data_IF_919177193976
#
_entry.id   IF_919177193976
#
_cell.length_a   1.000
_cell.length_b   1.000
_cell.length_c   1.000
_cell.angle_alpha   90.00
_cell.angle_beta   90.00
_cell.angle_gamma   90.00
#
_symmetry.space_group_name_H-M   'P 1'
#
loop_
_entity.id
_entity.type
_entity.pdbx_description
1 polymer ?
#
# COMPACT_ATOMS: atom_id res chain seq x y z
N UNK A 1 21.27 31.25 17.56
CA UNK A 1 20.96 30.46 15.88
C UNK A 1 19.29 30.18 16.38
N UNK A 2 17.84 30.65 15.73
CA UNK A 2 16.55 30.55 15.99
C UNK A 2 16.72 29.35 14.89
N UNK A 3 15.88 28.22 15.49
CA UNK A 3 15.56 27.17 14.89
C UNK A 3 14.36 27.53 13.79
N UNK A 4 14.69 27.55 12.86
CA UNK A 4 13.82 27.81 11.32
C UNK A 4 12.75 26.86 11.70
N UNK A 5 11.26 27.19 12.40
CA UNK A 5 10.44 26.55 12.13
C UNK A 5 9.94 26.36 10.79
N UNK A 6 9.62 24.88 10.91
CA UNK A 6 9.77 24.18 9.76
C UNK A 6 8.02 24.37 9.43
N UNK A 7 7.75 24.41 8.52
CA UNK A 7 6.03 24.04 7.73
C UNK A 7 6.24 23.04 7.13
N UNK A 8 4.85 22.86 6.61
CA UNK A 8 4.59 21.74 5.90
C UNK A 8 4.79 21.90 4.24
N UNK A 9 4.41 22.85 4.18
CA UNK A 9 5.20 23.69 2.73
C UNK A 9 6.21 24.06 2.27
N UNK A 10 7.11 24.34 3.18
CA UNK A 10 8.71 23.95 3.14
C UNK A 10 9.54 22.66 3.52
N UNK A 11 9.41 21.73 4.33
CA UNK A 11 9.47 20.61 4.74
C UNK A 11 9.09 19.60 3.18
N UNK A 12 7.84 19.56 2.53
CA UNK A 12 7.24 18.92 1.42
C UNK A 12 8.25 19.91 0.32
N UNK A 13 8.58 21.38 -0.12
CA UNK A 13 9.48 21.60 -1.06
C UNK A 13 11.04 21.11 -0.78
N UNK A 14 11.45 20.98 0.63
CA UNK A 14 12.49 20.10 0.80
C UNK A 14 12.47 18.94 0.18
N UNK A 15 11.56 18.24 0.37
CA UNK A 15 11.34 16.58 0.15
C UNK A 15 11.53 16.79 -1.38
N UNK A 16 10.95 17.33 -2.27
CA UNK A 16 10.62 17.49 -3.72
C UNK A 16 11.89 17.77 -4.50
N UNK A 17 13.04 18.41 -3.81
CA UNK A 17 14.29 18.93 -4.26
C UNK A 17 15.37 17.34 -3.51
N UNK A 18 14.97 16.05 -3.03
CA UNK A 18 15.17 15.13 -3.13
C UNK A 18 15.00 13.74 -4.07
N UNK A 19 16.34 13.52 -4.61
CA UNK A 19 16.20 12.87 -6.10
C UNK A 19 15.23 11.24 -5.61
N UNK A 20 14.41 11.59 -6.83
CA UNK A 20 13.26 10.02 -6.99
C UNK A 20 14.24 9.14 -6.90
N UNK A 21 15.31 9.34 -7.70
CA UNK A 21 16.11 7.65 -8.65
C UNK A 21 17.64 8.67 -7.94
N UNK A 22 18.32 7.21 -7.38
CA UNK A 22 19.76 7.41 -7.54
C UNK A 22 20.37 6.26 -8.03
N UNK A 23 21.46 6.51 -8.81
CA UNK A 23 22.28 5.09 -9.68
C UNK A 23 22.62 4.26 -8.66
N UNK A 24 22.75 4.63 -7.36
CA UNK A 24 22.83 2.72 -6.40
C UNK A 24 21.90 3.25 -5.26
N UNK A 25 20.92 2.31 -5.42
CA UNK A 25 19.42 1.89 -4.28
C UNK A 25 19.79 1.69 -2.92
N UNK A 26 19.10 2.18 -1.99
CA UNK A 26 19.67 1.17 -0.74
C UNK A 26 19.31 -0.31 -0.90
N UNK A 27 20.02 -1.04 -0.28
CA UNK A 27 19.50 -2.58 0.65
C UNK A 27 18.70 -2.56 0.98
N UNK A 28 17.76 -3.24 1.69
CA UNK A 28 16.84 -3.71 2.11
C UNK A 28 17.80 -3.61 3.69
N UNK A 29 18.92 -4.13 3.79
CA UNK A 29 19.81 -3.80 5.35
C UNK A 29 19.74 -2.85 5.66
N UNK A 30 20.54 -1.96 4.35
CA UNK A 30 20.86 -0.51 4.97
C UNK A 30 19.65 0.77 5.14
N UNK A 31 18.08 -0.20 4.82
CA UNK A 31 16.78 0.63 4.95
C UNK A 31 16.80 0.16 6.45
N UNK A 32 16.89 -0.86 6.78
CA UNK A 32 16.87 -1.80 8.31
C UNK A 32 17.23 -0.94 9.22
N UNK A 33 18.89 -0.65 8.87
CA UNK A 33 19.78 0.20 9.70
C UNK A 33 19.20 1.73 10.06
N UNK A 34 18.77 2.67 8.91
CA UNK A 34 17.88 3.85 9.13
C UNK A 34 16.70 3.38 10.23
N UNK A 35 16.10 2.72 9.58
CA UNK A 35 15.01 2.46 10.61
C UNK A 35 15.12 2.09 11.82
N UNK A 36 16.16 1.37 12.16
CA UNK A 36 17.14 1.09 13.52
C UNK A 36 17.48 2.41 14.41
N UNK A 37 18.29 2.79 13.36
CA UNK A 37 18.78 4.70 14.50
C UNK A 37 17.82 5.33 14.38
N UNK A 38 16.43 5.23 13.60
CA UNK A 38 15.19 6.06 13.88
C UNK A 38 14.75 5.41 15.60
N UNK A 39 15.15 4.31 15.72
CA UNK A 39 14.31 3.25 16.50
C UNK A 39 12.41 3.06 16.14
N UNK A 40 12.34 3.18 14.87
CA UNK A 40 11.45 2.67 14.18
C UNK A 40 11.16 1.42 13.76
N UNK A 41 11.97 0.17 13.64
CA UNK A 41 11.77 -0.74 13.47
C UNK A 41 10.41 -0.99 13.56
N UNK A 42 9.13 -1.89 12.81
CA UNK A 42 7.96 -2.16 12.72
C UNK A 42 7.45 -3.81 13.79
N UNK A 43 6.59 -3.95 14.56
CA UNK A 43 6.22 -5.16 14.29
C UNK A 43 5.84 -5.70 13.43
N UNK A 44 6.33 -6.73 12.76
CA UNK A 44 6.39 -7.09 10.58
C UNK A 44 5.45 -7.73 11.03
N UNK A 45 4.79 -8.91 11.82
CA UNK A 45 3.72 -9.77 11.82
C UNK A 45 2.59 -8.85 11.86
N UNK A 46 2.30 -7.57 11.87
CA UNK A 46 0.98 -6.77 11.40
C UNK A 46 0.94 -5.85 10.56
N UNK A 47 1.70 -6.13 9.32
CA UNK A 47 2.05 -5.47 8.37
C UNK A 47 1.62 -6.06 7.09
N UNK A 48 0.65 -5.63 6.29
CA UNK A 48 -0.17 -6.14 4.94
C UNK A 48 0.95 -5.28 4.42
N UNK A 49 1.33 -5.86 3.62
CA UNK A 49 2.29 -5.93 2.66
C UNK A 49 1.59 -5.68 0.58
N UNK A 50 1.98 -4.45 0.22
CA UNK A 50 1.01 -4.25 -1.02
C UNK A 50 1.77 -3.97 -2.36
N UNK A 51 1.50 -4.62 -3.67
CA UNK A 51 2.06 -4.15 -4.57
C UNK A 51 1.28 -4.91 -5.96
N UNK A 52 1.59 -4.00 -7.01
CA UNK A 52 0.83 -4.01 -8.06
C UNK A 52 0.51 -2.83 -8.84
N UNK A 53 0.23 -3.15 -10.16
CA UNK A 53 0.23 -2.20 -11.17
C UNK A 53 -1.13 -0.77 -11.02
N UNK A 54 -1.98 -1.17 -10.73
CA UNK A 54 -3.55 -0.82 -10.54
C UNK A 54 -4.33 -1.47 -9.43
N UNK A 55 -4.40 -0.27 -8.68
CA UNK A 55 -5.72 -1.26 -7.74
C UNK A 55 -5.16 -1.10 -6.11
N UNK A 56 -3.60 -0.34 -5.88
CA UNK A 56 -2.88 -0.77 -4.86
C UNK A 56 -3.28 -0.15 -3.80
N UNK A 57 -3.81 1.64 -3.82
CA UNK A 57 -4.07 2.42 -2.76
C UNK A 57 -5.70 2.36 -2.73
N UNK A 58 -6.84 1.49 -3.89
CA UNK A 58 -7.81 0.87 -3.56
C UNK A 58 -7.43 -0.36 -2.79
N UNK A 59 -6.80 -1.00 -2.87
CA UNK A 59 -6.98 -2.27 -1.86
C UNK A 59 -6.82 -1.91 -0.66
N UNK A 60 -5.66 -0.92 -0.46
CA UNK A 60 -5.13 -0.39 0.98
C UNK A 60 -6.63 0.26 1.47
N UNK A 61 -6.74 1.10 1.18
CA UNK A 61 -8.53 1.87 1.45
C UNK A 61 -9.70 0.82 1.86
N UNK A 62 -9.84 -0.46 1.53
CA UNK A 62 -10.82 -1.25 1.28
C UNK A 62 -10.11 -1.96 2.88
N UNK A 63 -8.66 -2.52 2.96
CA UNK A 63 -8.51 -2.89 3.98
C UNK A 63 -8.84 -2.32 5.03
N UNK A 64 -8.01 -0.71 5.25
CA UNK A 64 -7.86 -0.28 6.36
C UNK A 64 -9.05 0.15 6.77
N UNK A 65 -10.57 0.67 6.12
CA UNK A 65 -11.89 0.72 6.65
C UNK A 65 -12.39 -0.58 6.68
N UNK A 66 -12.03 -1.94 6.67
CA UNK A 66 -12.49 -3.15 7.28
C UNK A 66 -11.67 -3.47 8.42
N UNK A 67 -10.49 -3.15 8.69
CA UNK A 67 -9.73 -3.35 9.86
C UNK A 67 -10.01 -2.19 11.28
N UNK A 68 -10.53 -1.57 10.91
CA UNK A 68 -11.06 -0.33 11.37
C UNK A 68 -12.49 -0.40 11.68
N UNK A 69 -13.65 -1.20 10.64
CA UNK A 69 -15.25 -1.79 11.23
C UNK A 69 -14.53 -2.82 12.19
N UNK A 70 -13.80 -4.09 12.02
CA UNK A 70 -13.21 -4.94 13.68
C UNK A 70 -12.86 -4.15 14.61
N UNK A 71 -12.29 -2.80 14.65
CA UNK A 71 -12.79 -2.37 16.09
C UNK A 71 -10.85 -1.96 16.00
N UNK A 72 -9.81 -2.08 14.77
CA UNK A 72 -8.36 -2.77 15.06
C UNK A 72 -8.19 -0.97 14.49
N UNK A 73 -7.30 -0.60 15.34
CA UNK A 73 -6.17 0.75 14.84
C UNK A 73 -5.46 0.44 14.02
N UNK A 74 -5.07 1.20 12.92
CA UNK A 74 -4.57 0.98 11.54
C UNK A 74 -3.95 2.10 11.23
N UNK A 75 -2.45 2.33 10.72
CA UNK A 75 -1.74 2.69 9.50
C UNK A 75 -2.03 2.45 8.44
N UNK A 76 -1.89 3.56 7.48
CA UNK A 76 -2.02 3.25 5.77
C UNK A 76 -0.76 4.08 5.51
N UNK A 77 0.11 3.88 4.38
CA UNK A 77 1.32 4.45 3.92
C UNK A 77 0.63 4.13 2.72
N UNK A 78 0.41 5.32 1.84
CA UNK A 78 0.22 5.25 0.13
C UNK A 78 0.46 5.81 -0.58
N UNK A 79 0.78 5.86 -2.01
CA UNK A 79 1.21 6.77 -2.91
C UNK A 79 0.70 6.59 -4.30
N UNK A 80 1.10 7.58 -4.80
CA UNK A 80 0.98 9.23 -4.90
C UNK A 80 -0.03 10.09 -3.79
N UNK A 81 0.46 11.06 -3.59
CA UNK A 81 -1.19 11.78 -3.22
C UNK A 81 -1.58 12.62 -4.20
N UNK A 82 -2.78 12.93 -4.20
CA UNK A 82 -3.42 14.23 -5.35
C UNK A 82 -3.00 15.04 -4.88
N UNK A 83 -3.34 15.87 -3.57
CA UNK A 83 -2.69 17.62 -2.98
C UNK A 83 -2.05 17.66 -2.43
N UNK A 84 -1.47 16.66 -1.43
CA UNK A 84 -1.15 17.55 0.07
C UNK A 84 -0.22 15.78 0.42
N UNK A 85 1.13 16.05 0.40
CA UNK A 85 2.23 14.92 0.80
C UNK A 85 1.67 14.41 2.42
N UNK A 86 0.67 15.04 3.04
CA UNK A 86 0.49 14.22 4.11
C UNK A 86 -0.51 13.23 4.23
N UNK A 87 -1.31 13.49 2.56
CA UNK A 87 -2.46 12.14 2.39
C UNK A 87 -1.33 10.85 2.23
N UNK A 88 -0.16 10.87 2.20
CA UNK A 88 0.52 9.69 1.95
C UNK A 88 0.58 8.39 3.63
N UNK A 89 -0.19 9.62 4.61
CA UNK A 89 0.26 8.85 5.90
C UNK A 89 -1.43 9.38 6.86
N UNK A 90 -1.97 7.81 6.48
CA UNK A 90 -3.03 7.82 7.17
C UNK A 90 -3.21 7.11 8.86
N UNK A 91 -3.75 7.81 9.75
CA UNK A 91 -3.77 6.42 11.43
C UNK A 91 -5.88 6.73 11.81
N UNK A 92 -6.06 5.66 11.53
CA UNK A 92 -7.26 5.13 11.59
C UNK A 92 -8.57 6.25 11.17
N UNK A 93 -7.95 6.60 9.48
CA UNK A 93 -8.89 6.34 8.49
C UNK A 93 -8.66 7.77 8.29
N UNK A 94 -7.89 9.05 8.91
CA UNK A 94 -7.54 10.49 9.28
C UNK A 94 -6.00 10.45 8.97
N UNK A 95 -5.67 11.67 8.02
CA UNK A 95 -4.39 12.10 7.24
C UNK A 95 -3.83 12.37 8.32
N UNK A 96 -2.14 11.87 8.44
CA UNK A 96 -1.24 12.52 9.49
C UNK A 96 -1.75 14.23 9.68
N UNK A 97 -1.54 14.47 11.11
CA UNK A 97 -1.76 16.06 11.51
C UNK A 97 -0.37 16.76 11.01
N UNK A 98 -0.29 17.98 10.61
CA UNK A 98 0.74 18.96 10.57
C UNK A 98 2.16 19.00 11.44
N UNK A 99 1.28 18.91 12.72
CA UNK A 99 2.42 18.03 13.78
C UNK A 99 3.30 17.04 13.48
N UNK A 100 2.74 15.61 13.48
CA UNK A 100 2.81 14.52 13.19
C UNK A 100 4.03 14.40 12.43
N UNK A 101 3.31 15.46 11.15
CA UNK A 101 4.40 15.32 9.55
C UNK A 101 5.94 15.76 10.56
N UNK A 102 5.29 16.62 10.67
CA UNK A 102 6.86 17.81 10.88
C UNK A 102 8.07 17.10 11.64
N UNK A 103 7.54 16.53 12.62
CA UNK A 103 7.81 16.07 13.72
C UNK A 103 9.02 15.01 13.42
N UNK A 104 8.09 14.17 12.37
CA UNK A 104 8.82 13.22 11.36
C UNK A 104 9.88 13.33 10.48
N UNK A 105 9.16 14.82 10.19
CA UNK A 105 10.86 14.99 8.90
C UNK A 105 11.83 15.62 10.02
N UNK A 106 11.19 16.35 11.38
CA UNK A 106 12.87 16.92 11.65
C UNK A 106 13.36 15.27 12.10
N UNK A 107 13.18 14.41 12.73
CA UNK A 107 13.61 13.10 13.04
C UNK A 107 14.12 12.89 12.03
N UNK A 108 13.79 12.36 10.67
CA UNK A 108 14.59 11.57 10.03
C UNK A 108 15.77 12.51 9.31
N UNK A 109 15.91 13.90 9.09
CA UNK A 109 16.19 15.11 8.91
C UNK A 109 17.73 15.21 9.65
N UNK A 110 17.59 15.07 11.25
CA UNK A 110 18.47 14.83 11.72
C UNK A 110 19.18 13.38 11.99
N UNK A 111 18.34 12.47 11.68
CA UNK A 111 19.67 11.63 11.47
C UNK A 111 20.40 11.38 10.64
N UNK A 112 20.25 12.03 9.31
CA UNK A 112 20.99 12.23 8.19
C UNK A 112 22.80 12.14 8.42
N UNK A 113 22.98 12.69 9.90
CA UNK A 113 24.30 12.86 9.84
C UNK A 113 24.90 11.84 10.27
N UNK A 114 24.32 10.42 10.98
CA UNK A 114 24.28 8.95 11.46
C UNK A 114 24.51 8.27 10.10
N UNK A 115 23.33 8.69 9.61
CA UNK A 115 23.38 8.05 7.87
C UNK A 115 24.50 7.91 7.83
N UNK A 116 25.01 9.19 6.92
CA UNK A 116 26.63 9.38 6.43
C UNK A 116 28.25 8.54 7.13
N UNK A 117 27.94 8.51 8.28
CA UNK A 117 29.09 8.01 9.52
C UNK A 117 28.79 6.82 9.41
N UNK A 118 27.61 6.04 8.65
CA UNK A 118 27.64 4.74 8.58
C UNK A 118 27.55 4.32 7.28
N UNK A 119 28.52 4.92 6.09
CA UNK A 119 28.36 4.69 4.77
C UNK A 119 26.65 4.63 4.03
N UNK A 120 25.74 4.77 4.87
CA UNK A 120 24.14 4.67 4.50
C UNK A 120 24.06 5.66 2.99
N UNK A 121 24.50 6.89 2.88
CA UNK A 121 24.00 8.14 2.44
C UNK A 121 22.58 8.94 2.91
N UNK A 122 22.14 9.34 2.06
CA UNK A 122 20.84 10.43 1.71
C UNK A 122 19.27 9.57 1.43
N UNK A 123 18.55 9.02 2.18
CA UNK A 123 17.90 8.51 1.49
C UNK A 123 16.98 8.99 0.14
N UNK A 124 16.85 8.53 -1.14
CA UNK A 124 16.11 9.14 -1.74
C UNK A 124 14.49 9.51 -1.33
N UNK A 125 13.61 10.26 -2.13
CA UNK A 125 12.18 10.80 -2.11
C UNK A 125 11.92 9.97 -0.96
N UNK A 126 11.32 8.75 -1.51
CA UNK A 126 10.53 7.94 -1.41
C UNK A 126 10.79 7.36 -0.26
N UNK A 127 12.19 6.83 -0.18
CA UNK A 127 12.59 6.41 1.09
C UNK A 127 12.72 7.11 2.36
N UNK A 128 12.50 8.72 2.06
CA UNK A 128 12.68 9.68 3.45
C UNK A 128 11.36 9.81 3.42
N UNK A 129 10.12 9.13 2.77
CA UNK A 129 8.49 9.66 3.03
C UNK A 129 8.37 8.07 3.77
N UNK A 130 8.87 6.74 3.46
CA UNK A 130 9.05 5.84 4.41
C UNK A 130 9.46 5.58 5.53
N UNK A 131 10.71 6.14 5.84
CA UNK A 131 11.45 6.32 7.27
C UNK A 131 10.34 7.43 8.16
N UNK A 132 9.48 8.54 7.18
CA UNK A 132 8.96 9.34 8.41
C UNK A 132 7.53 8.33 8.77
N UNK A 133 7.19 7.67 7.78
CA UNK A 133 5.80 6.54 8.06
C UNK A 133 6.49 6.10 8.69
N UNK A 134 7.36 5.22 9.23
CA UNK A 134 7.86 3.91 10.25
C UNK A 134 8.31 4.59 11.54
N UNK A 135 8.46 6.01 11.83
CA UNK A 135 8.39 6.57 12.97
C UNK A 135 7.41 7.22 13.33
N UNK A 136 6.83 7.55 12.19
CA UNK A 136 4.94 7.91 12.99
C UNK A 136 4.23 6.40 13.26
N UNK A 137 4.64 5.48 13.21
CA UNK A 137 3.88 4.05 13.03
C UNK A 137 4.61 3.83 14.26
N UNK A 138 5.71 4.06 15.02
CA UNK A 138 6.27 3.74 16.13
C UNK A 138 5.83 4.77 17.34
N UNK A 139 5.61 6.02 17.29
CA UNK A 139 4.59 6.66 17.87
C UNK A 139 2.95 6.69 18.09
N UNK A 140 2.64 6.28 16.75
CA UNK A 140 1.08 5.83 17.05
C UNK A 140 0.96 4.90 17.80
N UNK A 141 1.48 3.07 17.60
CA UNK A 141 1.54 2.11 17.79
C UNK A 141 0.09 1.57 17.25
N UNK A 142 -0.13 1.68 15.88
CA UNK A 142 -1.02 0.67 15.51
C UNK A 142 -1.63 -0.44 15.35
N UNK A 143 -2.22 -1.21 15.39
CA UNK A 143 -2.36 -3.10 15.55
C UNK A 143 -2.09 -3.09 14.23
N UNK A 144 -2.54 -2.46 12.84
CA UNK A 144 -2.01 -3.36 11.84
C UNK A 144 -1.70 -2.07 10.78
N UNK A 145 -0.74 -2.15 10.57
CA UNK A 145 0.66 -1.13 9.09
C UNK A 145 -0.58 -1.90 8.00
N UNK A 146 -0.64 -1.28 7.15
CA UNK A 146 -0.62 -1.35 5.36
C UNK A 146 0.14 -0.35 4.73
N UNK A 147 1.21 -1.32 4.09
CA UNK A 147 1.87 -0.52 3.19
C UNK A 147 1.79 -0.89 1.82
N UNK A 148 1.44 0.47 0.85
CA UNK A 148 1.83 0.40 -0.17
C UNK A 148 3.25 0.66 -0.57
N UNK A 149 3.64 -0.63 -2.41
CA UNK A 149 4.85 -0.09 -2.34
C UNK A 149 4.74 1.13 -3.52
N UNK A 150 5.88 1.51 -3.52
CA UNK A 150 6.31 2.73 -4.30
C UNK A 150 6.11 2.33 -5.83
N UNK A 151 6.80 1.80 -6.30
CA UNK A 151 7.67 1.01 -7.96
C UNK A 151 8.11 -0.25 -7.28
N UNK A 152 7.52 -1.11 -8.46
CA UNK A 152 7.96 -2.08 -8.48
C UNK A 152 7.44 -3.27 -7.30
N UNK A 153 8.47 -3.77 -6.35
CA UNK A 153 8.14 -4.58 -5.33
C UNK A 153 9.78 -4.80 -4.51
N UNK A 154 10.30 -6.12 -5.58
CA UNK A 154 11.51 -6.17 -5.12
C UNK A 154 12.85 -5.46 -4.59
N UNK A 155 13.15 -4.25 -5.11
CA UNK A 155 13.77 -2.96 -4.88
C UNK A 155 12.88 -1.79 -4.35
N UNK A 156 11.75 -1.93 -3.97
CA UNK A 156 11.01 -1.23 -3.14
C UNK A 156 11.55 -1.00 -1.86
N UNK A 157 11.47 0.03 -1.36
CA UNK A 157 12.30 0.64 -0.08
C UNK A 157 11.29 0.22 1.08
N UNK A 158 10.19 0.00 0.82
CA UNK A 158 8.88 -1.03 1.99
C UNK A 158 9.58 -2.78 2.25
N UNK A 159 10.03 -2.57 1.00
CA UNK A 159 10.28 -4.24 0.55
C UNK A 159 11.67 -5.06 1.75
N UNK A 160 12.39 -3.97 2.83
CA UNK A 160 13.08 -4.16 3.92
C UNK A 160 12.06 -5.29 4.72
N UNK A 161 11.03 -5.30 5.16
CA UNK A 161 9.85 -5.96 5.40
C UNK A 161 9.96 -7.27 5.28
N UNK A 162 10.78 -8.28 6.43
CA UNK A 162 10.76 -9.49 5.99
C UNK A 162 9.52 -10.79 6.50
N UNK A 163 8.91 -10.48 7.66
CA UNK A 163 7.98 -11.20 7.87
C UNK A 163 6.32 -10.70 8.12
N UNK A 164 5.63 -9.78 6.86
CA UNK A 164 4.52 -9.02 6.89
C UNK A 164 3.81 -10.08 7.39
N UNK A 165 2.41 -9.79 7.91
CA UNK A 165 1.35 -10.98 8.19
C UNK A 165 0.71 -11.16 6.66
N UNK A 166 0.63 -10.26 5.62
CA UNK A 166 0.38 -10.92 4.12
C UNK A 166 0.66 -10.12 3.49
N UNK A 167 1.24 -10.79 2.00
CA UNK A 167 1.46 -9.96 1.53
C UNK A 167 0.42 -10.11 0.09
N UNK A 168 0.07 -8.79 -0.45
CA UNK A 168 -1.04 -8.67 -1.49
C UNK A 168 -0.30 -8.46 -2.79
N UNK A 169 -0.54 -8.32 -4.13
CA UNK A 169 -0.61 -8.02 -5.41
C UNK A 169 -1.63 -8.04 -6.11
N UNK A 170 -2.21 -6.42 -6.57
CA UNK A 170 -2.87 -5.94 -7.15
C UNK A 170 -3.00 -6.53 -8.63
N UNK A 171 -3.65 -6.03 -9.60
CA UNK A 171 -3.44 -6.16 -11.10
C UNK A 171 -2.21 -5.49 -11.70
N UNK A 172 -1.57 -6.68 -12.47
CA UNK A 172 -0.48 -6.15 -13.31
C UNK A 172 -0.51 -5.58 -14.84
N UNK A 173 -0.30 -5.08 -15.65
CA UNK A 173 -0.23 -4.42 -16.61
C UNK A 173 1.48 -3.78 -16.62
N UNK A 174 1.27 -3.33 -17.89
CA UNK A 174 2.70 -2.79 -18.45
C UNK A 174 2.70 -1.22 -18.04
N UNK A 175 3.85 -0.88 -17.10
CA UNK A 175 4.19 0.04 -16.42
C UNK A 175 5.19 0.71 -16.24
N UNK A 176 5.99 1.47 -15.88
CA UNK A 176 7.50 1.83 -15.87
C UNK A 176 8.48 0.84 -16.24
N UNK A 177 8.03 0.53 -17.67
CA UNK A 177 8.95 0.01 -18.80
C UNK A 177 10.61 0.09 -18.50
N UNK A 178 10.86 1.31 -18.44
CA UNK A 178 12.27 1.54 -18.19
C UNK A 178 12.83 1.39 -16.94
N UNK A 179 12.28 0.80 -15.77
CA UNK A 179 12.86 0.05 -14.73
C UNK A 179 12.45 -1.14 -14.30
N UNK A 180 11.13 -1.22 -14.72
CA UNK A 180 10.49 -3.28 -14.37
C UNK A 180 10.63 -3.65 -15.36
N UNK A 181 10.67 -3.78 -16.52
CA UNK A 181 11.00 -4.61 -17.78
C UNK A 181 10.02 -4.02 -18.97
N UNK A 182 9.97 -4.79 -20.34
CA UNK A 182 8.97 -4.84 -21.17
C UNK A 182 8.01 -5.32 -21.34
N UNK A 183 7.95 -6.76 -20.37
CA UNK A 183 7.24 -7.47 -20.27
C UNK A 183 6.24 -7.55 -18.76
N UNK A 184 4.90 -8.13 -19.29
CA UNK A 184 3.67 -8.18 -17.98
C UNK A 184 4.51 -9.01 -16.88
N UNK A 185 5.25 -10.30 -17.88
CA UNK A 185 5.82 -11.28 -16.82
C UNK A 185 7.43 -11.16 -16.13
N UNK A 186 7.67 -10.03 -16.68
CA UNK A 186 9.11 -9.05 -15.92
C UNK A 186 8.66 -8.34 -14.86
N UNK A 187 7.62 -7.39 -15.02
CA UNK A 187 7.07 -6.67 -14.01
C UNK A 187 5.95 -7.56 -13.23
N UNK A 188 5.59 -8.75 -13.35
CA UNK A 188 4.98 -9.71 -12.33
C UNK A 188 6.52 -10.45 -11.61
N UNK A 189 7.14 -10.38 -11.88
CA UNK A 189 8.70 -11.00 -11.35
C UNK A 189 9.27 -9.74 -9.95
N UNK A 190 9.30 -8.36 -10.75
CA UNK A 190 9.45 -7.26 -9.72
C UNK A 190 8.49 -7.19 -8.64
N UNK A 191 7.18 -7.34 -8.66
CA UNK A 191 5.98 -7.24 -7.80
C UNK A 191 6.18 -8.54 -6.74
N UNK A 192 6.04 -9.75 -7.60
CA UNK A 192 6.73 -10.62 -6.69
C UNK A 192 7.26 -11.09 -6.06
N UNK A 193 8.30 -9.92 -5.69
CA UNK A 193 9.21 -10.04 -5.16
C UNK A 193 9.29 -9.83 -3.55
N UNK A 194 8.06 -8.90 -3.49
CA UNK A 194 7.50 -8.55 -1.81
C UNK A 194 7.20 -10.03 -1.37
N UNK A 195 6.75 -11.03 -1.80
CA UNK A 195 6.48 -12.45 -1.33
C UNK A 195 7.49 -13.09 -0.12
N UNK A 196 7.46 -13.23 0.72
CA UNK A 196 8.20 -14.04 1.67
C UNK A 196 8.20 -15.18 2.28
N UNK A 197 8.85 -16.18 2.86
CA UNK A 197 9.10 -17.53 3.16
C UNK A 197 7.73 -17.81 3.77
N UNK A 198 6.74 -18.92 3.43
CA UNK A 198 5.69 -19.23 4.30
C UNK A 198 4.63 -18.40 4.88
N UNK A 199 4.79 -16.67 3.97
CA UNK A 199 3.74 -15.83 4.86
C UNK A 199 2.78 -16.24 3.42
N UNK A 200 1.56 -15.65 3.70
CA UNK A 200 0.41 -16.05 2.58
C UNK A 200 0.47 -14.72 1.59
N UNK A 201 -0.25 -15.12 0.56
CA UNK A 201 -0.45 -14.05 -0.85
C UNK A 201 -1.79 -14.18 -0.82
N UNK A 202 -2.61 -13.06 -1.51
CA UNK A 202 -3.79 -12.67 -2.15
C UNK A 202 -3.27 -11.95 -3.02
N UNK A 203 -4.05 -12.73 -4.27
CA UNK A 203 -3.49 -12.45 -5.84
C UNK A 203 -4.48 -11.94 -6.94
N UNK A 204 -4.69 -10.63 -7.42
CA UNK A 204 -5.51 -10.75 -8.78
C UNK A 204 -4.49 -11.73 -9.97
N UNK A 205 -5.50 -12.92 -10.07
CA UNK A 205 -5.97 -13.93 -11.02
C UNK A 205 -6.41 -13.55 -12.24
N UNK A 206 -6.57 -12.28 -12.65
CA UNK A 206 -7.25 -12.13 -14.01
C UNK A 206 -6.18 -12.01 -14.99
N UNK A 207 -5.17 -11.92 -15.14
CA UNK A 207 -4.22 -12.31 -16.20
C UNK A 207 -3.05 -13.22 -16.29
N UNK A 208 -3.10 -14.67 -16.86
CA UNK A 208 -2.59 -15.72 -16.93
C UNK A 208 -1.05 -15.64 -16.63
N UNK A 209 -0.40 -14.91 -17.42
CA UNK A 209 0.94 -14.67 -17.54
C UNK A 209 1.12 -14.30 -16.37
N UNK A 210 0.81 -12.91 -15.54
CA UNK A 210 1.48 -12.60 -14.26
C UNK A 210 1.09 -13.42 -13.24
N UNK A 211 -0.22 -14.44 -12.97
CA UNK A 211 -0.79 -15.60 -12.26
C UNK A 211 0.66 -16.42 -12.21
N UNK A 212 0.84 -17.16 -13.09
CA UNK A 212 2.14 -17.61 -13.43
C UNK A 212 3.10 -18.01 -12.53
N UNK A 213 3.75 -16.58 -13.23
CA UNK A 213 4.73 -15.62 -12.20
C UNK A 213 4.40 -15.65 -10.67
N UNK A 214 3.47 -15.51 -10.31
CA UNK A 214 3.39 -15.03 -8.94
C UNK A 214 2.75 -16.49 -8.27
N UNK A 215 2.27 -17.16 -8.81
CA UNK A 215 1.96 -18.53 -8.45
C UNK A 215 3.23 -19.65 -8.11
N UNK A 216 4.18 -19.16 -9.15
CA UNK A 216 5.57 -20.36 -9.31
C UNK A 216 6.61 -19.52 -8.31
N UNK A 217 6.68 -18.40 -7.56
CA UNK A 217 7.25 -17.89 -7.12
C UNK A 217 6.76 -18.15 -5.00
N UNK A 218 5.18 -18.35 -5.33
CA UNK A 218 5.03 -18.65 -3.86
C UNK A 218 5.04 -19.77 -3.61
N UNK A 219 4.86 -21.34 -4.68
CA UNK A 219 5.38 -22.47 -4.66
C UNK A 219 6.89 -22.51 -4.09
N UNK A 220 7.76 -21.51 -4.93
CA UNK A 220 9.35 -21.64 -4.21
C UNK A 220 9.38 -21.36 -2.78
N UNK A 221 8.79 -19.93 -2.32
CA UNK A 221 8.56 -19.71 -1.42
C UNK A 221 7.85 -20.40 -0.06
N UNK A 222 6.77 -21.77 -0.58
CA UNK A 222 5.93 -22.22 0.63
C UNK A 222 4.93 -21.09 1.33
N UNK A 223 4.31 -20.02 0.01
CA UNK A 223 3.49 -19.24 0.39
C UNK A 223 2.13 -20.05 0.33
N UNK A 224 1.07 -20.18 1.29
CA UNK A 224 -0.39 -19.92 0.92
C UNK A 224 -0.60 -19.25 -0.03
N UNK A 225 -1.00 -19.47 -1.38
CA UNK A 225 -1.16 -18.82 -2.22
C UNK A 225 -3.38 -18.70 -2.15
N UNK A 226 -3.65 -17.04 -2.48
CA UNK A 226 -4.89 -17.27 -2.72
C UNK A 226 -5.55 -16.30 -3.95
N UNK A 227 -5.94 -16.62 -5.22
CA UNK A 227 -5.75 -16.10 -6.28
C UNK A 227 -7.26 -15.79 -6.28
N UNK A 228 -7.36 -14.30 -7.05
CA UNK A 228 -8.79 -13.93 -6.83
C UNK A 228 -8.78 -13.40 -8.20
N UNK A 229 -10.06 -13.90 -9.12
CA UNK A 229 -10.72 -13.25 -10.47
C UNK A 229 -12.33 -12.79 -10.34
N UNK A 230 -12.54 -12.37 -11.63
CA UNK A 230 -14.05 -12.57 -11.54
C UNK A 230 -15.07 -13.99 -11.39
N UNK A 231 -13.70 -14.96 -11.61
CA UNK A 231 -14.76 -16.73 -11.25
C UNK A 231 -15.39 -16.69 -9.57
N UNK A 232 -14.61 -15.65 -8.75
CA UNK A 232 -14.80 -16.06 -7.32
C UNK A 232 -16.28 -15.17 -6.70
N UNK A 233 -17.35 -14.86 -7.72
CA UNK A 233 -18.25 -13.89 -7.48
C UNK A 233 -19.27 -13.89 -8.63
N UNK A 234 -20.29 -13.62 -8.26
CA UNK A 234 -21.85 -13.55 -8.83
C UNK A 234 -22.22 -12.16 -8.93
N UNK A 235 -23.56 -11.82 -9.79
CA UNK A 235 -24.30 -11.08 -9.22
C UNK A 235 -23.69 -9.60 -9.24
N UNK A 236 -22.36 -9.61 -10.00
CA UNK A 236 -22.34 -7.90 -10.42
C UNK A 236 -23.04 -7.08 -11.03
N UNK A 237 -23.48 -6.05 -10.56
CA UNK A 237 -24.23 -5.30 -10.79
C UNK A 237 -24.14 -3.58 -10.40
N UNK A 238 -24.33 -3.03 -10.96
CA UNK A 238 -24.61 -1.21 -10.31
C UNK A 238 -25.77 -0.86 -9.34
N UNK A 239 -25.29 -0.71 -8.45
CA UNK A 239 -26.85 -0.23 -7.74
C UNK A 239 -26.06 1.78 -7.51
N UNK A 240 -26.98 2.37 -7.08
CA UNK A 240 -27.12 3.46 -6.67
C UNK A 240 -25.86 4.07 -5.83
N UNK A 241 -24.62 4.79 -6.43
CA UNK A 241 -23.79 5.11 -5.76
C UNK A 241 -22.42 4.35 -5.62
N UNK A 242 -22.36 3.06 -6.16
CA UNK A 242 -21.71 2.09 -6.55
C UNK A 242 -22.21 0.42 -6.88
N UNK A 243 -21.48 -0.62 -6.65
CA UNK A 243 -22.12 -1.94 -6.95
C UNK A 243 -22.31 -2.98 -6.06
N UNK A 244 -22.75 -3.99 -6.33
CA UNK A 244 -23.09 -4.74 -5.53
C UNK A 244 -22.62 -6.36 -6.27
N UNK A 245 -22.28 -7.26 -5.68
CA UNK A 245 -21.65 -8.69 -6.01
C UNK A 245 -21.43 -9.54 -4.78
N UNK A 246 -22.21 -10.81 -5.38
CA UNK A 246 -22.12 -12.12 -4.01
C UNK A 246 -20.95 -13.04 -4.40
N UNK A 247 -20.20 -12.80 -3.11
CA UNK A 247 -18.94 -13.79 -3.20
C UNK A 247 -19.62 -15.15 -3.04
N UNK A 248 -19.06 -16.26 -4.04
CA UNK A 248 -19.64 -17.94 -3.94
C UNK A 248 -19.57 -18.61 -3.11
N UNK A 249 -18.31 -18.57 -2.39
CA UNK A 249 -17.78 -19.90 -1.06
C UNK A 249 -18.82 -19.48 -0.48
N UNK A 250 -19.44 -18.41 0.31
CA UNK A 250 -19.64 -17.60 1.76
C UNK A 250 -20.83 -17.29 1.49
N UNK A 251 -21.70 -17.03 0.13
CA UNK A 251 -23.12 -16.58 -0.20
C UNK A 251 -22.61 -15.05 0.34
N UNK A 252 -21.73 -14.31 0.75
CA UNK A 252 -21.35 -13.13 1.21
C UNK A 252 -21.92 -11.73 0.26
N UNK A 253 -22.92 -11.39 0.69
CA UNK A 253 -23.34 -9.93 -0.27
C UNK A 253 -21.99 -8.50 -0.20
N UNK A 254 -21.31 -8.38 -1.22
CA UNK A 254 -20.57 -7.16 -0.63
C UNK A 254 -21.41 -5.64 -1.36
N UNK A 255 -21.14 -4.45 -1.18
CA UNK A 255 -21.49 -3.55 -1.57
C UNK A 255 -20.13 -2.99 -1.90
N UNK A 256 -19.84 -2.10 -3.20
CA UNK A 256 -18.35 -1.17 -3.26
C UNK A 256 -18.73 -0.31 -3.75
N UNK A 257 -18.56 0.77 -2.75
CA UNK A 257 -18.63 2.31 -3.54
C UNK A 257 -18.30 2.68 -3.88
N UNK A 258 -17.65 2.17 -5.18
CA UNK A 258 -16.79 3.07 -6.58
C UNK A 258 -18.04 2.12 -7.74
N UNK A 259 -18.05 3.24 -8.67
CA UNK A 259 -19.03 2.30 -9.82
C UNK A 259 -18.17 1.96 -11.00
N UNK A 260 -16.79 1.50 -10.80
CA UNK A 260 -15.91 1.37 -11.73
C UNK A 260 -15.65 -0.33 -11.59
N UNK A 261 -15.95 -0.97 -12.55
CA UNK A 261 -15.68 -2.75 -12.86
C UNK A 261 -14.59 -3.41 -11.86
N UNK A 262 -13.78 -2.61 -12.37
CA UNK A 262 -11.92 -3.03 -11.69
C UNK A 262 -12.24 -2.91 -10.33
N UNK A 263 -13.09 -2.19 -9.59
CA UNK A 263 -12.83 -2.30 -7.84
C UNK A 263 -13.53 -3.70 -7.44
N UNK A 264 -14.12 -4.31 -8.15
CA UNK A 264 -14.81 -5.76 -8.10
C UNK A 264 -14.17 -6.61 -7.58
N UNK A 265 -12.78 -6.68 -8.47
CA UNK A 265 -11.72 -7.77 -8.28
C UNK A 265 -11.14 -7.07 -6.69
N UNK A 266 -10.43 -5.65 -6.88
CA UNK A 266 -9.79 -5.12 -5.92
C UNK A 266 -10.70 -5.23 -4.47
N UNK A 267 -11.95 -5.19 -3.92
CA UNK A 267 -13.18 -5.37 -3.55
C UNK A 267 -12.58 -6.87 -2.48
N UNK A 268 -12.60 -7.95 -3.81
CA UNK A 268 -12.59 -9.45 -3.26
C UNK A 268 -11.22 -9.73 -2.95
N UNK A 269 -9.87 -9.07 -3.36
CA UNK A 269 -8.64 -9.39 -3.06
C UNK A 269 -8.59 -8.80 -0.96
N UNK A 270 -9.11 -7.51 -1.16
CA UNK A 270 -9.64 -7.15 0.32
C UNK A 270 -10.15 -8.08 1.13
N UNK A 271 -11.49 -8.14 0.77
CA UNK A 271 -11.86 -9.02 1.60
C UNK A 271 -11.43 -10.64 2.00
N UNK A 272 -11.00 -11.59 0.80
CA UNK A 272 -10.09 -12.32 1.15
C UNK A 272 -8.75 -12.03 2.18
N UNK A 273 -7.83 -10.86 1.72
CA UNK A 273 -7.22 -10.51 3.33
C UNK A 273 -7.39 -10.48 4.29
N UNK A 274 -8.87 -9.50 4.58
CA UNK A 274 -9.41 -9.93 5.56
C UNK A 274 -9.58 -10.63 6.75
N UNK A 275 -9.98 -11.88 5.71
CA UNK A 275 -10.91 -13.02 6.38
C UNK A 275 -9.29 -13.79 7.03
N UNK A 276 -8.13 -13.58 6.12
CA UNK A 276 -6.80 -14.31 6.28
C UNK A 276 -6.31 -13.61 7.89
N UNK A 277 -6.40 -12.53 7.94
CA UNK A 277 -6.52 -11.63 9.52
C UNK A 277 -7.60 -11.44 10.53
N UNK A 278 -8.45 -12.97 10.20
CA UNK A 278 -9.10 -13.31 11.28
C UNK A 278 -10.39 -12.35 11.15
N UNK A 279 -10.28 -11.19 10.28
CA UNK A 279 -11.85 -10.41 10.22
C UNK A 279 -13.20 -10.97 9.86
N UNK A 280 -14.13 -11.16 10.58
CA UNK A 280 -15.45 -12.50 9.78
C UNK A 280 -15.99 -11.73 8.55
N UNK A 281 -16.83 -12.26 7.89
CA UNK A 281 -17.48 -11.93 6.54
C UNK A 281 -18.09 -11.02 6.79
N UNK A 282 -18.84 -10.76 8.04
CA UNK A 282 -20.04 -9.74 7.88
C UNK A 282 -19.34 -8.39 8.03
N UNK A 283 -18.38 -8.37 8.99
CA UNK A 283 -17.68 -7.45 9.51
C UNK A 283 -16.62 -6.84 8.53
N UNK A 284 -16.53 -7.64 7.78
CA UNK A 284 -15.86 -7.52 6.35
C UNK A 284 -16.03 -7.10 4.90
N UNK A 285 -17.65 -7.53 4.91
CA UNK A 285 -18.47 -6.76 3.88
C UNK A 285 -19.14 -5.06 4.68
N UNK A 286 -19.22 -5.09 5.94
CA UNK A 286 -19.38 -3.56 5.98
C UNK A 286 -18.41 -2.78 6.25
N UNK A 287 -17.39 -2.68 5.92
CA UNK A 287 -16.18 -1.78 6.01
C UNK A 287 -15.79 -1.94 4.64
N UNK A 288 -15.70 -2.41 3.91
CA UNK A 288 -15.63 -2.36 2.28
C UNK A 288 -16.99 -1.44 1.91
N UNK A 289 -18.24 -1.46 2.46
CA UNK A 289 -19.21 -0.38 1.91
C UNK A 289 -18.70 0.68 2.65
N UNK A 290 -18.30 0.98 3.63
CA UNK A 290 -17.69 2.15 4.31
C UNK A 290 -16.07 2.51 3.12
N UNK A 291 -15.70 1.45 2.92
CA UNK A 291 -14.33 2.50 2.37
C UNK A 291 -14.15 3.81 1.51
N UNK A 292 -13.46 4.66 1.80
CA UNK A 292 -13.39 6.24 0.84
C UNK A 292 -12.16 6.05 0.50
N UNK A 293 -11.64 6.19 -1.05
CA UNK A 293 -10.77 6.84 -2.07
C UNK A 293 -11.17 7.95 -2.98
N UNK A 294 -10.26 8.72 -2.73
CA UNK A 294 -10.78 9.62 -3.41
C UNK A 294 -9.84 10.26 -4.46
N UNK A 295 -10.66 10.84 -5.47
CA UNK A 295 -10.13 10.78 -7.15
C UNK A 295 -10.44 9.39 -7.58
N UNK A 296 -11.05 8.45 -7.48
CA UNK A 296 -11.02 7.16 -8.03
C UNK A 296 -12.94 6.48 -8.51
N UNK A 297 -12.95 7.32 -9.87
CA UNK A 297 -14.13 7.24 -10.37
C UNK A 297 -15.20 8.20 -9.04
N UNK A 298 -14.59 9.23 -8.34
CA UNK A 298 -15.26 9.68 -7.23
C UNK A 298 -16.31 10.49 -7.67
N UNK A 299 -17.94 10.23 -7.46
CA UNK A 299 -18.76 11.52 -8.00
C UNK A 299 -18.77 12.36 -7.08
N UNK A 300 -18.04 13.71 -7.07
CA UNK A 300 -18.27 15.05 -6.68
C UNK A 300 -19.37 15.90 -6.86
N UNK A 301 -20.47 15.94 -7.49
CA UNK A 301 -21.11 16.29 -8.07
C UNK A 301 -22.29 15.28 -8.78
N UNK A 302 -23.51 15.30 -9.12
CA UNK A 302 -24.20 14.84 -10.00
C UNK A 302 -24.57 14.89 -11.25
N UNK A 303 -23.61 13.38 -11.56
CA UNK A 303 -23.04 13.14 -13.08
C UNK A 303 -21.69 13.71 -12.87
N UNK A 304 -20.74 13.97 -12.38
CA UNK A 304 -19.44 14.71 -12.68
C UNK A 304 -18.25 14.03 -11.92
N UNK A 305 -17.56 12.58 -12.07
CA UNK A 305 -16.62 12.14 -12.27
C UNK A 305 -15.22 12.69 -11.79
N UNK A 306 -14.70 12.40 -10.85
CA UNK A 306 -13.30 12.59 -10.45
C UNK A 306 -12.26 11.52 -10.20
N UNK A 307 -11.19 11.38 -10.92
CA UNK A 307 -10.47 9.97 -11.72
C UNK A 307 -8.84 10.20 -11.61
N UNK A 308 -8.61 9.72 -10.70
CA UNK A 308 -6.51 10.44 -10.67
C UNK A 308 -5.92 8.92 -11.82
N UNK A 309 -6.66 8.68 -12.42
CA UNK A 309 -6.02 7.61 -13.59
C UNK A 309 -5.03 8.57 -14.53
N UNK A 310 -3.44 8.31 -14.72
CA UNK A 310 -2.69 8.45 -15.32
C UNK A 310 -2.69 8.19 -17.09
N UNK A 311 -3.52 7.41 -17.25
CA UNK A 311 -3.22 6.37 -18.50
C UNK A 311 -4.87 5.88 -18.37
N UNK A 312 -5.80 6.08 -19.98
CA UNK A 312 -6.49 5.56 -20.63
C UNK A 312 -6.38 4.20 -21.39
#
# INVERSE_FOLDING_TARGET
MRQEEWTVEAADAYLNEIPKFTSEKHTAEGLRRMLSYLNALPQEERIVHVAGTNGKGSVCSFLDAVLQKAGKRTARFTSPHLVRVTERFSFDGQEADDALFLEAFEAVKASYVHFEQEGLGHPTYFEYLFLMFMWMVRRKKPEYVILETGLGGRLDATNCIEHPALTVITSISLDHMEYLGGTVTQIAGEKAGILKKNMPVVYDDTDAAASAVIRNRAAELSCPAYPISPAVYTDLRREHGGMILMIKEKSQRLFIPFEAEYQAVNACIAYQAARLLAVDGETAAAGIRNAVWHGRMEEIQDGVYLDGAHRI
#
